data_IF_795338618278
#
_entry.id   IF_795338618278
#
_cell.length_a   1.000
_cell.length_b   1.000
_cell.length_c   1.000
_cell.angle_alpha   90.00
_cell.angle_beta   90.00
_cell.angle_gamma   90.00
#
_symmetry.space_group_name_H-M   'P 1'
#
loop_
_entity.id
_entity.type
_entity.pdbx_description
1 polymer ?
#
# COMPACT_ATOMS: atom_id res chain seq x y z
N UNK A 1 1.88 9.16 -34.47
CA UNK A 1 1.10 8.83 -32.94
C UNK A 1 1.98 7.81 -32.89
N UNK A 2 2.21 7.02 -31.39
CA UNK A 2 2.72 5.68 -31.21
C UNK A 2 1.53 5.27 -30.92
N UNK A 3 1.24 3.79 -31.09
CA UNK A 3 -0.36 3.29 -30.27
C UNK A 3 1.13 2.12 -29.44
N UNK A 4 0.37 1.80 -28.32
CA UNK A 4 0.76 0.91 -27.35
C UNK A 4 0.14 -0.16 -27.07
N UNK A 5 0.34 -1.52 -26.70
CA UNK A 5 -0.79 -2.74 -26.80
C UNK A 5 -0.49 -2.96 -25.57
N UNK A 6 -1.15 -3.78 -24.91
CA UNK A 6 -1.14 -4.85 -23.77
C UNK A 6 -0.76 -4.47 -22.30
N UNK A 7 0.32 -4.90 -22.16
CA UNK A 7 0.88 -4.33 -20.22
C UNK A 7 1.63 -2.68 -20.80
N UNK A 8 2.26 -3.08 -21.84
CA UNK A 8 3.05 -1.43 -21.86
C UNK A 8 1.77 -0.40 -21.98
N UNK A 9 0.72 -0.55 -22.47
CA UNK A 9 -0.15 0.69 -22.58
C UNK A 9 -1.01 0.96 -20.97
N UNK A 10 -0.95 -0.48 -20.19
CA UNK A 10 -1.12 -0.63 -18.90
C UNK A 10 -0.28 -0.01 -17.77
N UNK A 11 1.08 -0.17 -17.75
CA UNK A 11 2.09 0.76 -17.56
C UNK A 11 2.42 2.09 -17.63
N UNK A 12 2.14 2.64 -18.99
CA UNK A 12 2.05 3.95 -19.11
C UNK A 12 1.05 4.41 -18.48
N UNK A 13 -0.17 4.02 -18.66
CA UNK A 13 -1.57 4.70 -18.35
C UNK A 13 -1.65 4.72 -16.79
N UNK A 14 -0.82 3.89 -15.97
CA UNK A 14 -0.35 3.67 -14.92
C UNK A 14 0.70 5.39 -14.19
N UNK A 15 1.71 5.34 -14.56
CA UNK A 15 2.46 6.26 -14.53
C UNK A 15 1.87 8.11 -14.79
N UNK A 16 1.07 7.88 -15.69
CA UNK A 16 0.19 9.31 -16.37
C UNK A 16 -0.42 9.73 -15.52
N UNK A 17 -1.51 8.50 -14.80
CA UNK A 17 -2.36 8.96 -13.29
C UNK A 17 -1.71 9.22 -11.76
N UNK A 18 -0.22 8.71 -11.83
CA UNK A 18 0.27 9.46 -11.20
C UNK A 18 1.22 10.78 -11.00
N UNK A 19 1.04 10.97 -12.30
CA UNK A 19 1.80 12.36 -12.92
C UNK A 19 0.08 13.46 -12.61
N UNK A 20 -0.32 12.83 -12.78
CA UNK A 20 -1.88 13.48 -12.70
C UNK A 20 -2.72 13.81 -11.20
N UNK A 21 -1.96 12.70 -10.15
CA UNK A 21 -1.58 12.86 -8.99
C UNK A 21 -3.00 11.45 -8.18
N UNK A 22 -3.62 10.96 -9.88
CA UNK A 22 -4.75 9.89 -9.49
C UNK A 22 -3.82 8.29 -9.17
N UNK A 23 -4.39 7.88 -8.02
CA UNK A 23 -3.88 6.25 -7.88
C UNK A 23 -5.26 5.50 -8.40
N UNK A 24 -4.95 3.98 -8.51
CA UNK A 24 -5.71 3.22 -9.13
C UNK A 24 -7.21 2.97 -8.01
N UNK A 25 -7.23 2.96 -6.87
CA UNK A 25 -7.71 3.40 -5.97
C UNK A 25 -9.11 4.37 -6.08
N UNK A 26 -8.80 5.43 -6.82
CA UNK A 26 -9.72 6.57 -7.55
C UNK A 26 -10.98 6.00 -8.11
N UNK A 27 -9.99 4.89 -9.33
CA UNK A 27 -11.35 4.30 -9.98
C UNK A 27 -11.87 3.16 -9.30
N UNK A 28 -12.05 2.87 -7.98
CA UNK A 28 -12.72 2.37 -7.60
C UNK A 28 -14.32 2.97 -7.12
N UNK A 29 -15.45 1.96 -6.50
CA UNK A 29 -16.22 1.81 -6.45
C UNK A 29 -16.18 2.11 -4.74
N UNK A 30 -16.83 3.20 -3.96
CA UNK A 30 -16.60 3.83 -2.20
C UNK A 30 -16.83 2.30 -1.40
N UNK A 31 -17.71 1.20 -1.92
CA UNK A 31 -17.51 0.11 -1.00
C UNK A 31 -16.19 -0.76 -1.06
N UNK A 32 -15.21 -0.72 -2.61
CA UNK A 32 -14.58 -1.16 -2.72
C UNK A 32 -13.13 -0.48 -1.72
N UNK A 33 -12.98 0.78 -2.06
CA UNK A 33 -12.50 1.30 -1.28
C UNK A 33 -12.30 1.10 0.28
N UNK A 34 -13.62 0.91 0.67
CA UNK A 34 -13.59 0.89 2.33
C UNK A 34 -13.21 -0.11 2.66
N UNK A 35 -13.33 -1.68 2.05
CA UNK A 35 -12.90 -2.95 2.19
C UNK A 35 -11.41 -3.18 1.85
N UNK A 36 -10.80 -2.23 1.04
CA UNK A 36 -9.09 -1.98 1.36
C UNK A 36 -8.69 -1.54 2.30
N UNK A 37 -9.51 0.18 2.67
CA UNK A 37 -9.18 0.33 4.22
C UNK A 37 -9.22 -0.34 5.33
N UNK A 38 -10.37 -1.61 5.76
CA UNK A 38 -10.16 -1.99 6.79
C UNK A 38 -9.58 -3.32 7.29
N UNK A 39 -9.02 -3.48 5.23
CA UNK A 39 -7.69 -4.58 5.87
C UNK A 39 -6.47 -4.43 5.56
N UNK A 40 -6.38 -3.05 5.16
CA UNK A 40 -4.77 -2.45 5.34
C UNK A 40 -4.68 -1.88 6.96
N UNK A 41 -6.01 -1.39 7.59
CA UNK A 41 -5.99 -1.30 9.28
C UNK A 41 -5.51 -2.51 10.18
N UNK A 42 -5.91 -3.46 9.56
CA UNK A 42 -6.20 -4.51 10.11
C UNK A 42 -4.60 -5.24 10.05
N UNK A 43 -3.76 -5.46 8.88
CA UNK A 43 -3.18 -5.57 8.74
C UNK A 43 -1.67 -4.87 9.16
N UNK A 44 -1.65 -3.71 9.56
CA UNK A 44 -1.18 -2.56 10.16
C UNK A 44 -1.02 -3.16 11.91
N UNK A 45 -2.96 -2.86 12.09
CA UNK A 45 -2.57 -3.43 13.83
C UNK A 45 -1.80 -4.74 13.97
N UNK A 46 -1.76 -5.92 13.34
CA UNK A 46 -1.05 -7.13 13.56
C UNK A 46 0.14 -7.26 13.01
N UNK A 47 1.06 -6.38 12.15
CA UNK A 47 2.26 -5.80 11.95
C UNK A 47 2.84 -4.95 13.22
N UNK A 48 2.48 -4.64 13.99
CA UNK A 48 2.44 -3.69 14.90
C UNK A 48 2.79 -4.81 16.61
N UNK A 49 1.37 -5.58 16.66
CA UNK A 49 1.57 -6.65 17.71
C UNK A 49 2.90 -7.81 17.18
N UNK A 50 3.21 -7.87 16.13
CA UNK A 50 4.14 -8.78 15.64
C UNK A 50 5.55 -8.10 16.28
N UNK A 51 5.70 -6.91 16.14
CA UNK A 51 6.72 -5.99 15.84
C UNK A 51 7.14 -6.45 17.76
N UNK A 52 6.07 -5.70 18.16
CA UNK A 52 5.97 -5.28 19.74
C UNK A 52 6.93 -6.58 20.27
N UNK A 53 6.00 -7.77 20.14
CA UNK A 53 6.55 -9.18 20.51
C UNK A 53 7.76 -9.51 20.42
N UNK A 54 8.86 -9.16 19.13
CA UNK A 54 10.13 -9.43 18.60
C UNK A 54 11.00 -8.47 19.13
N UNK A 55 11.08 -7.60 20.08
CA UNK A 55 11.76 -7.19 21.22
C UNK A 55 11.76 -7.44 22.58
N UNK A 56 12.69 -8.44 23.25
CA UNK A 56 13.12 -9.02 24.65
C UNK A 56 14.07 -7.65 24.85
N UNK A 57 13.63 -6.92 25.88
CA UNK A 57 14.81 -5.51 25.85
C UNK A 57 16.39 -6.45 25.67
N UNK A 58 16.95 -4.56 25.42
CA UNK A 58 18.32 -4.83 25.70
C UNK A 58 18.30 -4.05 26.97
N UNK A 59 18.51 -5.62 27.98
CA UNK A 59 19.16 -5.13 29.47
C UNK A 59 19.78 -4.08 29.86
N UNK A 60 19.52 -2.97 30.12
CA UNK A 60 20.65 -2.09 30.64
C UNK A 60 21.83 -2.63 31.21
N UNK A 61 23.04 -3.04 30.68
CA UNK A 61 24.03 -3.41 31.38
C UNK A 61 24.47 -2.38 32.37
N UNK A 62 24.20 -2.73 33.60
CA UNK A 62 24.70 -1.84 35.08
C UNK A 62 26.55 -2.48 35.08
N UNK A 63 27.23 -1.74 34.69
CA UNK A 63 28.38 -1.98 35.30
C UNK A 63 29.33 -0.75 35.43
#
# INVERSE_FOLDING_TARGET
ERDYDDILAVCIQHEIDHLDGKLFVDYLSDLKRERIRKKLEKERRERVSHAAAASPGSARRAY
#
